data_IF_312924516941
#
_entry.id   IF_312924516941
#
_cell.length_a   1.000
_cell.length_b   1.000
_cell.length_c   1.000
_cell.angle_alpha   90.00
_cell.angle_beta   90.00
_cell.angle_gamma   90.00
#
_symmetry.space_group_name_H-M   'P 1'
#
loop_
_entity.id
_entity.type
_entity.pdbx_description
1 polymer ?
#
# COMPACT_ATOMS: atom_id res chain seq x y z
N UNK A 1 -6.61 5.52 8.39
CA UNK A 1 -6.26 6.24 8.18
C UNK A 1 -4.74 5.92 9.02
N UNK A 2 -4.49 4.88 10.21
CA UNK A 2 -3.74 4.30 11.09
C UNK A 2 -2.52 4.13 10.31
N UNK A 3 -2.45 3.13 9.08
CA UNK A 3 -1.31 2.74 8.28
C UNK A 3 -0.93 3.01 7.40
N UNK A 4 -1.65 4.28 6.78
CA UNK A 4 -1.29 5.20 5.95
C UNK A 4 -0.33 5.81 6.71
N UNK A 5 -0.52 6.89 8.10
CA UNK A 5 0.37 7.88 8.88
C UNK A 5 1.54 6.86 9.38
N UNK A 6 1.14 5.55 9.63
CA UNK A 6 2.34 4.42 10.06
C UNK A 6 3.41 4.95 8.40
N UNK A 7 3.06 4.40 7.30
CA UNK A 7 3.87 4.26 6.49
C UNK A 7 4.46 5.77 6.36
N UNK A 8 4.04 6.50 6.17
CA UNK A 8 4.23 8.03 5.95
C UNK A 8 6.07 8.41 6.77
N UNK A 9 5.22 8.08 8.11
CA UNK A 9 6.25 7.86 9.59
C UNK A 9 7.82 6.74 9.11
N UNK A 10 7.46 6.15 8.47
CA UNK A 10 8.21 4.90 7.88
C UNK A 10 9.33 5.09 6.46
N UNK A 11 8.51 5.81 5.52
CA UNK A 11 8.99 5.84 4.58
C UNK A 11 8.77 7.09 3.98
N UNK A 12 9.31 8.28 4.98
CA UNK A 12 9.21 9.80 4.44
C UNK A 12 9.82 9.99 3.02
N UNK A 13 10.46 9.24 2.36
CA UNK A 13 10.99 9.78 1.05
C UNK A 13 10.55 9.27 -0.27
N UNK A 14 9.27 8.06 0.30
CA UNK A 14 8.09 7.79 -0.80
C UNK A 14 7.48 9.05 -1.27
N UNK A 15 6.94 8.92 -2.21
CA UNK A 15 5.63 9.57 -2.68
C UNK A 15 5.27 9.45 -2.23
N UNK A 16 3.56 10.41 -2.41
CA UNK A 16 2.52 9.98 -1.84
C UNK A 16 1.71 9.11 -1.98
N UNK A 17 1.55 8.79 -3.35
CA UNK A 17 1.14 7.16 -4.22
C UNK A 17 1.39 6.46 -3.63
N UNK A 18 3.17 6.20 -3.13
CA UNK A 18 4.00 5.02 -2.30
C UNK A 18 3.50 4.69 -1.39
N UNK A 19 3.16 6.18 -0.78
CA UNK A 19 2.94 5.49 0.82
C UNK A 19 1.08 5.36 1.07
N UNK A 20 0.36 6.21 0.38
CA UNK A 20 -0.74 5.28 -0.03
C UNK A 20 -0.83 3.86 0.06
N UNK A 21 -0.20 3.40 -1.38
CA UNK A 21 -0.11 1.92 -1.69
C UNK A 21 0.52 0.92 -0.30
N UNK A 22 1.47 1.26 0.24
CA UNK A 22 1.99 0.75 1.55
C UNK A 22 1.35 0.73 2.63
N UNK A 23 0.25 2.06 2.50
CA UNK A 23 -0.75 1.67 3.44
C UNK A 23 -2.02 0.97 3.32
N UNK A 24 -2.17 0.93 2.08
CA UNK A 24 -2.74 -0.78 1.83
C UNK A 24 -2.70 -1.45 1.94
N UNK A 25 -1.50 -2.13 1.85
CA UNK A 25 -0.51 -3.66 1.60
C UNK A 25 -0.23 -3.78 3.74
N UNK A 26 0.01 -2.88 4.31
CA UNK A 26 -0.23 -2.57 5.48
C UNK A 26 -1.66 -3.10 6.30
N UNK A 27 -2.33 -2.92 5.90
CA UNK A 27 -3.75 -3.01 6.52
C UNK A 27 -4.04 -4.23 5.96
N UNK A 28 -3.37 -5.06 5.32
CA UNK A 28 -3.85 -6.69 4.98
C UNK A 28 -2.43 -7.19 5.72
N UNK A 29 -1.34 -7.11 5.98
CA UNK A 29 -0.07 -7.46 6.49
C UNK A 29 0.88 -6.64 7.50
N UNK A 30 0.30 -5.50 8.08
CA UNK A 30 0.49 -4.89 9.18
C UNK A 30 1.38 -3.95 8.79
N UNK A 31 1.74 -3.01 9.17
CA UNK A 31 3.38 -1.93 8.73
C UNK A 31 4.62 -2.59 9.33
N UNK A 32 4.73 -3.41 10.29
CA UNK A 32 5.88 -4.14 10.46
C UNK A 32 6.38 -5.64 9.42
N UNK A 33 5.18 -5.40 8.84
CA UNK A 33 5.69 -6.66 7.47
C UNK A 33 5.96 -5.36 5.95
N UNK A 34 5.86 -4.22 5.85
CA UNK A 34 6.10 -3.40 4.83
C UNK A 34 7.61 -2.69 5.21
N UNK A 35 8.43 -3.77 4.81
CA UNK A 35 10.24 -3.46 5.37
C UNK A 35 10.85 -3.00 4.51
N UNK A 36 10.91 -3.26 3.26
CA UNK A 36 11.59 -2.84 1.85
C UNK A 36 11.78 -1.23 2.05
N UNK A 37 13.09 -0.71 1.77
CA UNK A 37 12.82 0.54 1.28
C UNK A 37 12.65 1.16 -0.37
N UNK A 38 11.79 0.00 -0.36
CA UNK A 38 11.78 -0.06 -2.29
C UNK A 38 10.34 -0.12 -2.03
N UNK A 39 9.36 0.87 -2.85
CA UNK A 39 7.88 0.58 -3.04
C UNK A 39 7.16 -0.55 -3.90
N UNK A 40 7.99 -0.80 -4.69
CA UNK A 40 7.37 -2.56 -5.24
C UNK A 40 7.53 -3.53 -4.81
N UNK A 41 8.12 -3.61 -3.92
CA UNK A 41 8.51 -4.42 -3.10
C UNK A 41 7.08 -4.92 -1.52
N UNK A 42 6.40 -3.63 -1.45
CA UNK A 42 5.19 -3.72 -0.69
C UNK A 42 4.30 -4.99 -0.23
N UNK A 43 4.56 -5.55 -1.41
CA UNK A 43 3.64 -6.60 -1.82
C UNK A 43 3.99 -8.07 -1.38
N UNK A 44 5.20 -8.39 -0.91
CA UNK A 44 6.22 -9.41 -0.89
C UNK A 44 5.43 -10.05 0.46
N UNK A 45 4.75 -9.70 1.52
CA UNK A 45 4.41 -10.64 2.52
C UNK A 45 2.92 -10.05 2.83
N UNK A 46 2.14 -9.56 1.88
CA UNK A 46 0.84 -9.30 1.78
C UNK A 46 0.22 -10.94 1.37
N UNK A 47 -0.78 -10.81 1.85
CA UNK A 47 -1.77 -12.07 1.30
C UNK A 47 -1.70 -12.62 -0.34
N UNK A 48 -1.33 -13.40 -0.80
CA UNK A 48 -1.19 -13.39 -2.49
C UNK A 48 -0.10 -12.81 -3.03
N UNK A 49 0.83 -11.99 -2.77
CA UNK A 49 1.95 -11.28 -2.60
C UNK A 49 1.36 -10.14 -3.81
N UNK A 50 0.43 -9.51 -4.02
CA UNK A 50 0.00 -8.90 -5.05
C UNK A 50 -1.20 -7.91 -3.93
N UNK A 51 -1.63 -7.82 -2.76
CA UNK A 51 -2.78 -7.30 -2.00
C UNK A 51 -2.91 -5.49 -2.46
N UNK A 52 -2.00 -5.06 -1.98
CA UNK A 52 -2.15 -3.35 -2.83
C UNK A 52 -2.20 -3.35 -4.42
N UNK A 53 -1.55 -3.68 -4.89
CA UNK A 53 -1.48 -4.03 -6.28
C UNK A 53 -3.12 -4.16 -7.01
N UNK A 54 -3.51 -4.90 -6.46
CA UNK A 54 -4.74 -5.83 -6.69
C UNK A 54 -5.88 -4.81 -6.23
N UNK A 55 -6.22 -4.04 -4.66
CA UNK A 55 -6.85 -3.30 -4.08
C UNK A 55 -6.50 -1.67 -5.42
N UNK A 56 -5.47 -1.35 -5.69
CA UNK A 56 -5.38 -0.22 -6.62
C UNK A 56 -6.06 -0.46 -7.65
N UNK A 57 -5.58 -1.41 -8.14
CA UNK A 57 -6.25 -1.87 -9.55
C UNK A 57 -7.72 -1.61 -9.69
N UNK A 58 -8.23 -2.22 -8.73
CA UNK A 58 -10.13 -1.93 -8.37
C UNK A 58 -10.56 -0.56 -8.45
N UNK A 59 -9.51 -0.21 -7.35
CA UNK A 59 -10.31 1.31 -7.26
C UNK A 59 -9.77 2.17 -8.02
N UNK A 60 -9.33 1.94 -9.01
CA UNK A 60 -8.71 2.53 -10.32
C UNK A 60 -9.97 2.18 -11.34
N UNK A 61 -10.38 0.62 -11.06
CA UNK A 61 -11.68 0.40 -12.19
C UNK A 61 -13.39 1.16 -11.41
N UNK A 62 -13.13 1.34 -9.72
CA UNK A 62 -14.31 1.81 -9.67
C UNK A 62 -14.54 3.23 -9.76
N UNK A 63 -13.20 4.08 -9.71
CA UNK A 63 -13.23 5.41 -9.86
C UNK A 63 -13.83 5.95 -11.56
N UNK A 64 -13.76 4.85 -12.28
CA UNK A 64 -14.14 5.00 -13.86
C UNK A 64 -15.70 4.62 -14.22
N UNK A 65 -16.21 4.00 -12.92
CA UNK A 65 -17.48 3.14 -13.02
C UNK A 65 -18.48 4.00 -11.58
N UNK A 66 -18.39 5.19 -11.97
CA UNK A 66 -19.08 6.35 -10.89
C UNK A 66 -18.67 6.14 -9.29
N UNK A 67 -17.67 5.71 -8.53
CA UNK A 67 -16.64 5.92 -7.51
C UNK A 67 -15.73 6.57 -7.29
#
# INVERSE_FOLDING_TARGET
IVFIERIQRKFPKWSKNEQLKGGIAAYNAGDGNIYSNKPEDVDKRTTGGDYSNDVVARAKWYKRNGF
#
